data_IF_735240241975
#
_entry.id   IF_735240241975
#
_cell.length_a   1.000
_cell.length_b   1.000
_cell.length_c   1.000
_cell.angle_alpha   90.00
_cell.angle_beta   90.00
_cell.angle_gamma   90.00
#
_symmetry.space_group_name_H-M   'P 1'
#
loop_
_entity.id
_entity.type
_entity.pdbx_description
1 polymer ?
#
# COMPACT_ATOMS: atom_id res chain seq x y z
N UNK A 1 -39.41 5.58 -40.80
CA UNK A 1 -38.78 4.37 -39.98
C UNK A 1 -37.59 4.99 -38.83
N UNK A 2 -38.40 5.18 -37.73
CA UNK A 2 -37.32 5.94 -36.88
C UNK A 2 -37.00 4.64 -36.01
N UNK A 3 -35.99 4.23 -36.11
CA UNK A 3 -34.88 3.04 -35.35
C UNK A 3 -35.00 4.34 -33.89
N UNK A 4 -35.26 3.68 -33.22
CA UNK A 4 -34.78 4.31 -31.15
C UNK A 4 -33.16 3.07 -31.03
N UNK A 5 -32.27 3.48 -31.41
CA UNK A 5 -31.45 3.03 -30.54
C UNK A 5 -31.66 3.33 -29.19
N UNK A 6 -32.01 2.73 -28.18
CA UNK A 6 -31.80 2.52 -27.14
C UNK A 6 -30.21 2.59 -26.88
N UNK A 7 -29.39 3.40 -26.12
CA UNK A 7 -27.93 3.43 -25.97
C UNK A 7 -28.14 3.22 -24.59
N UNK A 8 -28.44 2.07 -24.09
CA UNK A 8 -28.22 1.96 -22.57
C UNK A 8 -27.19 1.59 -22.03
N UNK A 9 -26.80 3.42 -21.75
CA UNK A 9 -25.75 3.78 -20.74
C UNK A 9 -25.80 2.90 -19.56
N UNK A 10 -25.53 1.82 -19.46
CA UNK A 10 -25.56 1.17 -18.30
C UNK A 10 -24.93 0.93 -17.38
N UNK A 11 -23.91 2.32 -16.99
CA UNK A 11 -22.64 2.91 -16.36
C UNK A 11 -23.44 2.28 -14.60
N UNK A 12 -23.23 1.09 -14.17
CA UNK A 12 -23.52 0.18 -13.04
C UNK A 12 -23.67 1.35 -12.12
N UNK A 13 -24.74 1.71 -11.27
CA UNK A 13 -24.23 2.57 -9.68
C UNK A 13 -23.07 2.10 -8.99
N UNK A 14 -22.74 0.75 -8.78
CA UNK A 14 -21.94 0.02 -8.23
C UNK A 14 -20.28 0.45 -8.90
N UNK A 15 -20.24 0.99 -9.73
CA UNK A 15 -18.99 1.87 -10.50
C UNK A 15 -18.64 3.03 -9.91
N UNK A 16 -19.86 3.59 -9.75
CA UNK A 16 -19.59 4.74 -8.63
C UNK A 16 -19.44 4.90 -7.42
N UNK A 17 -19.62 3.58 -6.81
CA UNK A 17 -19.25 3.93 -4.93
C UNK A 17 -17.96 3.16 -5.11
N UNK A 18 -17.30 2.66 -5.75
CA UNK A 18 -15.84 2.32 -5.65
C UNK A 18 -14.89 3.24 -5.91
N UNK A 19 -14.75 4.25 -6.30
CA UNK A 19 -14.26 5.29 -6.31
C UNK A 19 -14.08 6.50 -5.53
N UNK A 20 -13.94 6.09 -3.73
CA UNK A 20 -13.87 7.15 -3.11
C UNK A 20 -12.27 7.65 -3.27
N UNK A 21 -12.16 9.06 -3.23
CA UNK A 21 -11.37 10.18 -3.48
C UNK A 21 -10.19 9.46 -2.60
N UNK A 22 -9.29 9.11 -3.45
CA UNK A 22 -7.68 8.75 -2.32
C UNK A 22 -7.57 10.04 -1.75
N UNK A 23 -7.15 10.46 -0.35
CA UNK A 23 -6.56 11.37 -0.14
C UNK A 23 -5.03 11.43 -0.92
N UNK A 24 -5.08 13.17 -1.52
CA UNK A 24 -4.22 13.52 -2.10
C UNK A 24 -2.55 13.83 -1.33
N UNK A 25 -2.20 13.51 -0.38
CA UNK A 25 -1.45 12.77 0.50
C UNK A 25 -0.92 11.35 0.34
N UNK A 26 -1.97 10.70 0.43
CA UNK A 26 -1.38 8.63 0.11
C UNK A 26 -1.08 8.92 -1.05
N UNK A 27 -1.81 9.23 -1.99
CA UNK A 27 -2.06 9.28 -3.85
C UNK A 27 -0.62 9.94 -4.55
N UNK A 28 -0.05 11.02 -3.71
CA UNK A 28 1.30 11.53 -3.83
C UNK A 28 2.36 10.30 -3.32
N UNK A 29 2.62 10.31 -1.96
CA UNK A 29 2.81 9.57 -1.48
C UNK A 29 3.24 7.89 -2.08
N UNK A 30 2.02 7.33 -2.19
CA UNK A 30 1.56 6.36 -3.97
C UNK A 30 3.00 6.49 -4.94
N UNK A 31 2.51 7.18 -5.39
CA UNK A 31 3.42 7.48 -6.41
C UNK A 31 4.82 7.78 -6.66
N UNK A 32 5.44 8.48 -5.23
CA UNK A 32 6.68 8.30 -4.72
C UNK A 32 7.24 6.93 -4.93
N UNK A 33 6.40 6.01 -3.73
CA UNK A 33 7.08 5.02 -3.52
C UNK A 33 6.99 3.86 -4.76
N UNK A 34 5.94 4.30 -5.81
CA UNK A 34 6.01 3.29 -6.76
C UNK A 34 7.70 3.88 -8.14
N UNK A 35 7.39 5.06 -8.28
CA UNK A 35 8.66 5.36 -8.96
C UNK A 35 10.21 5.19 -8.46
N UNK A 36 10.35 5.43 -6.45
CA UNK A 36 11.43 4.66 -6.36
C UNK A 36 12.04 3.60 -6.46
N UNK A 37 10.61 2.37 -6.40
CA UNK A 37 11.14 1.05 -6.25
C UNK A 37 11.03 0.69 -8.02
N UNK A 38 10.39 1.68 -8.79
CA UNK A 38 10.82 1.55 -10.24
C UNK A 38 12.32 1.44 -11.18
N UNK A 39 13.03 2.67 -10.21
CA UNK A 39 14.32 3.18 -10.13
C UNK A 39 15.26 2.00 -9.75
N UNK A 40 15.27 1.44 -8.38
CA UNK A 40 15.49 0.25 -7.70
C UNK A 40 15.68 -1.06 -8.65
N UNK A 41 14.55 -1.36 -9.28
CA UNK A 41 14.42 -2.53 -9.88
C UNK A 41 15.30 -2.50 -10.67
N UNK A 42 15.38 -1.06 -11.76
CA UNK A 42 16.04 -1.46 -12.86
C UNK A 42 18.09 -1.12 -12.37
N UNK A 43 18.32 -0.20 -11.79
CA UNK A 43 19.32 -0.92 -10.94
C UNK A 43 19.94 -1.68 -10.57
N UNK A 44 19.15 -2.64 -9.93
CA UNK A 44 19.38 -4.25 -9.07
C UNK A 44 19.26 -4.97 -10.74
N UNK A 45 18.30 -4.97 -11.86
CA UNK A 45 18.39 -5.77 -12.81
C UNK A 45 19.71 -5.21 -13.92
N UNK A 46 20.52 -4.47 -13.94
CA UNK A 46 21.98 -3.68 -14.45
C UNK A 46 22.81 -4.00 -13.39
N UNK A 47 22.70 -4.79 -12.06
CA UNK A 47 24.10 -4.77 -11.51
C UNK A 47 23.91 -6.66 -11.29
N UNK A 48 22.59 -7.27 -11.58
CA UNK A 48 22.88 -8.56 -11.64
C UNK A 48 23.28 -9.22 -12.44
N UNK A 49 23.04 -8.27 -13.76
CA UNK A 49 23.70 -8.25 -15.26
C UNK A 49 25.49 -8.17 -15.33
N UNK A 50 25.85 -7.02 -14.56
CA UNK A 50 26.88 -6.67 -14.88
C UNK A 50 27.93 -7.15 -13.78
N UNK A 51 27.49 -8.20 -12.59
CA UNK A 51 28.27 -8.70 -11.74
C UNK A 51 29.12 -10.16 -12.39
N UNK A 52 28.23 -11.04 -13.52
CA UNK A 52 29.01 -11.79 -14.20
C UNK A 52 29.74 -11.73 -14.80
N UNK A 53 29.48 -10.81 -15.96
CA UNK A 53 30.52 -10.37 -17.10
C UNK A 53 32.01 -9.90 -16.21
N UNK A 54 32.15 -9.06 -15.39
CA UNK A 54 33.11 -8.58 -14.12
C UNK A 54 34.30 -10.20 -13.47
N UNK A 55 33.01 -10.97 -13.37
CA UNK A 55 33.40 -12.57 -12.36
C UNK A 55 34.07 -13.08 -13.37
N UNK A 56 33.98 -13.00 -14.71
CA UNK A 56 34.46 -13.30 -16.07
C UNK A 56 35.84 -12.67 -16.17
N UNK A 57 35.53 -11.45 -16.01
CA UNK A 57 37.53 -10.43 -16.12
C UNK A 57 38.44 -10.91 -15.18
N UNK A 58 37.40 -11.04 -13.73
CA UNK A 58 38.38 -11.72 -12.93
C UNK A 58 39.36 -12.85 -12.98
N UNK A 59 38.83 -14.01 -13.85
CA UNK A 59 39.11 -15.14 -13.84
C UNK A 59 39.64 -14.99 -15.05
N UNK A 60 39.74 -14.01 -16.05
CA UNK A 60 41.16 -13.96 -17.25
C UNK A 60 42.22 -13.48 -16.84
N UNK A 61 41.60 -12.81 -15.70
CA UNK A 61 43.09 -11.63 -15.36
C UNK A 61 43.65 -12.70 -14.21
N UNK A 62 43.45 -13.87 -13.68
CA UNK A 62 44.07 -14.57 -12.88
C UNK A 62 44.51 -15.65 -13.86
N UNK A 63 44.04 -16.22 -14.87
CA UNK A 63 44.47 -16.99 -16.44
C UNK A 63 45.62 -16.80 -16.81
N UNK A 64 45.72 -15.23 -16.87
CA UNK A 64 46.56 -14.12 -17.31
C UNK A 64 47.79 -14.22 -16.74
N UNK A 65 47.61 -14.38 -15.03
CA UNK A 65 49.16 -14.28 -14.26
C UNK A 65 49.14 -12.84 -13.61
N UNK A 66 48.15 -12.01 -14.08
CA UNK A 66 47.90 -10.68 -13.87
C UNK A 66 46.85 -10.14 -12.12
N UNK A 67 47.82 -10.69 -11.11
CA UNK A 67 47.07 -10.76 -9.96
C UNK A 67 46.79 -9.51 -9.46
N UNK A 68 47.16 -8.41 -9.65
CA UNK A 68 46.72 -7.07 -9.27
C UNK A 68 45.82 -6.38 -9.75
N UNK A 69 45.18 -6.73 -11.50
CA UNK A 69 44.17 -6.71 -11.87
C UNK A 69 42.92 -7.66 -11.58
N UNK A 70 43.36 -9.01 -11.55
CA UNK A 70 42.53 -9.70 -10.73
C UNK A 70 41.96 -9.21 -9.34
N UNK A 71 42.99 -8.54 -8.82
CA UNK A 71 42.25 -8.03 -7.22
C UNK A 71 41.47 -7.02 -7.21
N UNK A 72 41.83 -5.81 -8.20
CA UNK A 72 41.09 -4.82 -8.54
C UNK A 72 39.64 -5.06 -8.91
N UNK A 73 39.87 -6.07 -9.82
CA UNK A 73 38.04 -6.70 -10.37
C UNK A 73 37.54 -7.45 -9.41
N UNK A 74 37.79 -8.24 -9.01
CA UNK A 74 37.08 -8.51 -7.71
C UNK A 74 36.76 -8.03 -6.57
N UNK A 75 37.61 -6.71 -5.97
CA UNK A 75 36.84 -5.49 -5.53
C UNK A 75 35.61 -4.85 -5.97
N UNK A 76 35.97 -4.71 -7.17
CA UNK A 76 34.50 -3.96 -8.16
C UNK A 76 33.77 -4.95 -7.73
N UNK A 77 33.73 -6.20 -7.92
CA UNK A 77 32.30 -6.88 -8.03
C UNK A 77 31.94 -7.17 -6.31
N UNK A 78 33.03 -7.19 -5.55
CA UNK A 78 32.55 -7.12 -3.98
C UNK A 78 31.33 -5.57 -4.24
N UNK A 79 32.16 -4.69 -4.19
CA UNK A 79 31.10 -3.79 -4.77
C UNK A 79 29.84 -3.88 -4.63
N UNK A 80 29.69 -4.38 -5.96
CA UNK A 80 28.53 -4.27 -6.75
C UNK A 80 27.70 -5.30 -6.23
N UNK A 81 28.35 -6.69 -5.67
CA UNK A 81 27.03 -7.69 -4.30
C UNK A 81 27.07 -7.08 -3.57
N UNK A 82 27.09 -5.92 -2.84
CA UNK A 82 26.99 -5.52 -1.54
C UNK A 82 25.95 -4.17 -1.89
N UNK A 83 26.06 -3.43 -3.53
CA UNK A 83 25.15 -2.74 -3.48
C UNK A 83 23.74 -3.40 -3.93
N UNK A 84 24.10 -4.29 -4.84
CA UNK A 84 23.47 -5.67 -5.18
C UNK A 84 21.75 -5.43 -3.96
N UNK A 85 22.71 -5.87 -2.66
CA UNK A 85 22.26 -6.59 -1.75
C UNK A 85 21.48 -5.33 -0.79
N UNK A 86 21.98 -4.09 -0.78
CA UNK A 86 21.30 -2.99 -0.47
C UNK A 86 20.32 -2.40 -0.81
N UNK A 87 19.96 -2.42 -2.30
CA UNK A 87 19.08 -2.17 -3.27
C UNK A 87 17.84 -3.40 -2.84
N UNK A 88 17.67 -4.50 -2.28
CA UNK A 88 17.08 -5.39 -2.39
C UNK A 88 16.46 -5.25 -1.01
N UNK A 89 17.47 -5.15 -0.33
CA UNK A 89 16.49 -4.41 1.20
C UNK A 89 15.57 -3.17 0.84
N UNK A 90 16.30 -2.14 0.51
CA UNK A 90 15.72 -0.81 0.26
C UNK A 90 14.36 -1.12 -1.03
N UNK A 91 13.92 -1.86 -1.48
CA UNK A 91 12.96 -2.54 -2.20
C UNK A 91 11.82 -3.23 -0.99
N UNK A 92 12.46 -4.37 -0.19
CA UNK A 92 11.53 -4.53 0.58
C UNK A 92 10.91 -3.33 1.43
N UNK A 93 11.87 -2.53 1.98
CA UNK A 93 11.08 -1.28 2.92
C UNK A 93 10.35 -0.30 1.71
N UNK A 94 10.30 -0.32 0.44
CA UNK A 94 9.31 0.20 -0.30
C UNK A 94 8.26 -0.35 -0.13
N UNK A 95 8.46 -1.94 -0.24
CA UNK A 95 6.58 -2.48 -0.68
C UNK A 95 6.45 -2.41 0.71
N UNK A 96 6.85 -2.58 1.60
CA UNK A 96 6.09 -2.42 2.86
C UNK A 96 5.69 -0.82 3.12
N UNK A 97 6.15 -0.17 2.74
CA UNK A 97 5.58 1.29 2.96
C UNK A 97 4.58 1.47 1.88
N UNK A 98 4.44 0.69 0.90
CA UNK A 98 3.00 0.77 -0.17
C UNK A 98 2.00 -0.19 0.69
N UNK A 99 2.60 -1.20 1.09
CA UNK A 99 1.35 -2.04 1.60
C UNK A 99 0.66 -0.98 3.16
N UNK A 100 1.61 -0.72 3.06
CA UNK A 100 0.68 0.32 4.85
C UNK A 100 -0.07 1.84 4.16
N UNK A 101 0.40 2.26 2.91
CA UNK A 101 -0.10 3.45 2.64
C UNK A 101 -1.61 2.80 1.98
N UNK A 102 -1.49 1.65 1.15
CA UNK A 102 -3.10 0.86 0.24
C UNK A 102 -3.76 0.56 1.67
N UNK A 103 -3.39 -0.26 2.82
CA UNK A 103 -3.99 -0.13 4.45
C UNK A 103 -5.03 0.73 4.69
N UNK A 104 -3.93 2.33 5.29
CA UNK A 104 -4.48 3.23 5.37
C UNK A 104 -5.47 3.72 4.16
N UNK A 105 -5.11 3.86 3.07
CA UNK A 105 -6.31 4.10 2.11
C UNK A 105 -7.81 3.35 2.36
N UNK A 106 -7.89 2.04 2.67
CA UNK A 106 -8.58 1.26 2.81
C UNK A 106 -9.32 1.54 3.80
N UNK A 107 -8.93 2.47 5.32
CA UNK A 107 -9.44 2.44 6.66
C UNK A 107 -10.03 3.61 6.67
N UNK A 108 -9.45 4.24 5.89
CA UNK A 108 -9.74 6.18 5.76
C UNK A 108 -11.38 6.44 5.87
N UNK A 109 -12.02 5.81 4.74
CA UNK A 109 -13.18 5.45 4.70
C UNK A 109 -14.33 5.24 6.29
N UNK A 110 -13.59 4.59 7.36
CA UNK A 110 -14.33 4.20 7.98
C UNK A 110 -14.16 4.90 9.30
N UNK A 111 -13.35 5.73 9.28
CA UNK A 111 -12.81 6.82 9.77
C UNK A 111 -13.64 8.09 10.35
N UNK A 112 -14.15 8.54 8.76
CA UNK A 112 -14.99 9.41 8.44
C UNK A 112 -16.26 9.26 8.53
N UNK A 113 -16.71 7.78 8.27
CA UNK A 113 -17.74 7.65 8.87
C UNK A 113 -18.08 7.95 10.29
N UNK A 114 -17.16 7.23 11.71
CA UNK A 114 -17.31 7.19 12.72
C UNK A 114 -17.38 8.93 13.16
N UNK A 115 -16.18 9.32 12.71
CA UNK A 115 -16.18 10.94 12.83
C UNK A 115 -17.21 11.95 12.39
N UNK A 116 -17.90 11.30 11.34
CA UNK A 116 -19.00 11.98 11.21
C UNK A 116 -20.03 11.75 11.78
N UNK A 117 -20.56 10.06 12.30
CA UNK A 117 -21.16 9.90 13.12
C UNK A 117 -21.12 10.11 14.92
N UNK A 118 -19.71 10.54 15.63
CA UNK A 118 -19.81 11.18 16.59
C UNK A 118 -20.45 12.69 16.41
N UNK A 119 -19.87 13.18 15.56
CA UNK A 119 -19.91 14.75 15.43
C UNK A 119 -21.78 15.23 15.09
N UNK A 120 -22.11 14.24 14.51
CA UNK A 120 -23.78 14.06 14.36
C UNK A 120 -24.33 13.79 15.85
N UNK A 121 -23.69 12.79 16.58
CA UNK A 121 -24.15 13.05 17.84
C UNK A 121 -24.05 13.60 18.84
N UNK A 122 -22.80 14.57 18.65
CA UNK A 122 -22.79 15.33 19.70
C UNK A 122 -23.36 16.75 19.43
N UNK A 123 -23.61 17.36 18.06
CA UNK A 123 -24.69 18.06 17.62
C UNK A 123 -26.21 18.02 17.88
N UNK A 124 -26.25 16.50 18.42
CA UNK A 124 -27.82 16.22 18.92
C UNK A 124 -27.69 16.62 20.11
N UNK A 125 -26.55 16.39 20.39
CA UNK A 125 -26.52 16.86 22.24
C UNK A 125 -26.34 17.91 22.80
N UNK A 126 -25.67 18.71 21.91
CA UNK A 126 -25.45 20.26 21.52
C UNK A 126 -26.56 21.26 21.73
N UNK A 127 -27.71 20.39 20.65
CA UNK A 127 -28.81 21.21 20.18
C UNK A 127 -29.97 21.40 21.51
N UNK A 128 -29.81 20.78 22.30
CA UNK A 128 -30.93 20.70 23.55
C UNK A 128 -32.54 19.62 23.48
N UNK A 129 -32.18 19.04 22.04
CA UNK A 129 -33.70 18.26 21.91
C UNK A 129 -33.50 17.25 22.66
N UNK A 130 -33.78 17.33 23.75
CA UNK A 130 -34.34 16.63 25.07
C UNK A 130 -35.10 15.97 24.66
N UNK A 131 -35.34 14.92 24.05
CA UNK A 131 -36.42 14.12 23.58
C UNK A 131 -37.26 12.92 24.20
N UNK A 132 -37.98 13.42 24.65
CA UNK A 132 -38.75 12.68 26.41
C UNK A 132 -38.56 11.18 25.31
N UNK A 133 -38.33 10.61 24.29
CA UNK A 133 -38.30 9.14 23.98
C UNK A 133 -37.00 8.76 24.30
N UNK A 134 -36.05 9.19 24.59
CA UNK A 134 -34.39 8.98 24.98
C UNK A 134 -34.27 7.71 25.67
N UNK A 135 -35.43 8.00 27.22
CA UNK A 135 -35.43 6.65 28.01
C UNK A 135 -35.92 5.66 27.52
N UNK A 136 -36.63 5.81 26.67
CA UNK A 136 -37.01 4.58 25.65
C UNK A 136 -36.40 3.84 24.79
N UNK A 137 -35.06 4.85 23.88
CA UNK A 137 -34.01 4.19 23.10
C UNK A 137 -33.10 3.38 23.94
N UNK A 138 -32.72 4.34 25.53
CA UNK A 138 -31.53 3.54 26.20
C UNK A 138 -32.09 2.34 26.69
N UNK A 139 -33.23 2.00 27.21
CA UNK A 139 -33.88 0.85 27.49
C UNK A 139 -34.26 -0.08 26.19
N UNK A 140 -34.47 0.27 24.86
CA UNK A 140 -34.43 -0.63 23.88
C UNK A 140 -33.15 -1.18 23.71
N UNK A 141 -31.92 -0.17 23.62
CA UNK A 141 -30.87 -0.43 23.66
C UNK A 141 -29.86 -1.83 24.85
N UNK A 142 -30.41 -2.01 25.55
CA UNK A 142 -30.00 -2.53 27.04
C UNK A 142 -30.83 -3.96 26.88
N UNK A 143 -31.80 -4.44 26.13
CA UNK A 143 -32.79 -5.37 25.57
C UNK A 143 -32.58 -6.04 24.05
N UNK A 144 -31.05 -5.47 23.73
CA UNK A 144 -30.35 -5.79 22.71
C UNK A 144 -29.35 -7.42 23.18
N UNK A 145 -30.05 -8.50 22.08
CA UNK A 145 -28.96 -9.74 22.98
C UNK A 145 -27.58 -9.40 22.94
N UNK A 146 -27.19 -9.38 23.63
CA UNK A 146 -25.68 -9.40 23.76
C UNK A 146 -25.26 -10.74 23.07
N UNK A 147 -24.66 -10.32 21.53
CA UNK A 147 -24.18 -11.38 20.42
C UNK A 147 -23.11 -11.91 21.31
N UNK A 148 -23.06 -13.15 22.29
CA UNK A 148 -22.27 -14.00 22.44
C UNK A 148 -21.28 -14.76 21.40
N UNK A 149 -19.75 -14.36 21.45
CA UNK A 149 -18.88 -14.46 20.19
C UNK A 149 -18.91 -15.73 21.46
N UNK A 150 -19.14 -16.96 20.97
CA UNK A 150 -18.84 -18.16 21.98
C UNK A 150 -17.06 -18.18 21.81
N UNK A 151 -16.35 -18.39 22.79
CA UNK A 151 -15.21 -18.93 22.58
C UNK A 151 -14.96 -20.32 22.38
N UNK A 152 -14.48 -20.72 21.39
CA UNK A 152 -14.07 -22.02 20.54
C UNK A 152 -13.41 -22.52 20.93
N UNK A 153 -13.14 -23.39 22.23
CA UNK A 153 -12.26 -23.69 22.94
C UNK A 153 -12.15 -25.52 22.18
N UNK A 154 -11.65 -25.30 21.35
CA UNK A 154 -11.14 -27.24 20.89
C UNK A 154 -9.54 -26.81 20.56
#
# INVERSE_FOLDING_TARGET
>A
MQRWGAAGDGASSQDKVMKMPIDPYIHERLTQVVAAGKKLKEELLKLQADIPMWDKRVAMAQERGMPELARQAAEHVAGMRQRAQQVEVELEILREERRQLQFEHAVQPGRDIVARTEAMVDSVRIGGLVDPDKAKLENELHDLPTFDFGDGKK
#
